data_IF_179616105854
#
_entry.id   IF_179616105854
#
_cell.length_a   1.000
_cell.length_b   1.000
_cell.length_c   1.000
_cell.angle_alpha   90.00
_cell.angle_beta   90.00
_cell.angle_gamma   90.00
#
_symmetry.space_group_name_H-M   'P 1'
#
loop_
_entity.id
_entity.type
_entity.pdbx_description
1 polymer ?
#
# COMPACT_ATOMS: atom_id res chain seq x y z
N UNK A 1 -12.75 -16.25 2.79
CA UNK A 1 -12.23 -15.03 3.07
C UNK A 1 -12.37 -13.74 2.16
N UNK A 2 -13.00 -12.77 2.43
CA UNK A 2 -13.36 -11.47 1.98
C UNK A 2 -11.73 -11.59 0.75
N UNK A 3 -11.91 -10.82 -0.59
CA UNK A 3 -10.75 -10.21 -1.11
C UNK A 3 -10.15 -9.13 -0.56
N UNK A 4 -9.07 -8.75 -0.21
CA UNK A 4 -8.04 -7.31 -0.42
C UNK A 4 -7.99 -7.33 -1.66
N UNK A 5 -8.43 -5.85 -1.58
CA UNK A 5 -8.31 -5.00 -2.83
C UNK A 5 -7.33 -3.89 -2.47
N UNK A 6 -6.02 -4.31 -3.55
CA UNK A 6 -4.89 -3.39 -3.40
C UNK A 6 -4.57 -2.63 -4.52
N UNK A 7 -4.30 -1.14 -4.05
CA UNK A 7 -4.09 -0.08 -5.43
C UNK A 7 -2.66 0.85 -5.54
N UNK A 8 -1.71 0.26 -6.22
CA UNK A 8 -0.12 0.54 -6.05
C UNK A 8 -0.61 2.58 -6.83
N UNK A 9 0.14 3.49 -6.56
CA UNK A 9 0.40 4.56 -6.74
C UNK A 9 2.06 4.82 -6.79
N UNK A 10 2.13 5.64 -7.43
CA UNK A 10 3.86 6.17 -7.78
C UNK A 10 4.43 5.08 -8.85
N UNK A 11 4.19 4.22 -9.59
CA UNK A 11 4.64 2.92 -10.41
C UNK A 11 5.64 3.33 -10.77
N UNK A 12 6.74 2.56 -10.22
CA UNK A 12 7.96 2.41 -10.67
C UNK A 12 7.96 0.86 -11.62
N UNK A 13 8.65 0.32 -12.42
CA UNK A 13 8.86 -1.00 -12.74
C UNK A 13 8.97 -1.88 -11.44
N UNK A 14 9.99 -1.06 -10.99
CA UNK A 14 10.88 -2.40 -9.84
C UNK A 14 9.40 -2.28 -8.68
N UNK A 15 8.91 -1.41 -8.32
CA UNK A 15 7.49 -1.43 -7.16
C UNK A 15 6.36 -2.37 -7.47
N UNK A 16 6.03 -2.39 -8.91
CA UNK A 16 4.84 -2.88 -9.37
C UNK A 16 5.56 -4.43 -9.62
N UNK A 17 6.91 -4.75 -10.18
CA UNK A 17 7.23 -6.11 -9.87
C UNK A 17 7.69 -7.03 -8.58
N UNK A 18 7.90 -6.22 -7.31
CA UNK A 18 7.68 -6.35 -6.23
C UNK A 18 6.36 -6.19 -5.80
N UNK A 19 5.50 -6.02 -5.84
CA UNK A 19 3.55 -6.21 -5.47
C UNK A 19 3.53 -6.98 -5.95
N UNK A 20 3.56 -7.37 -7.43
CA UNK A 20 3.39 -8.30 -8.41
C UNK A 20 3.79 -9.84 -7.68
N UNK A 21 5.30 -9.78 -7.25
CA UNK A 21 5.71 -11.13 -7.06
C UNK A 21 5.06 -11.57 -5.61
N UNK A 22 4.29 -10.54 -4.64
CA UNK A 22 3.90 -10.58 -3.26
C UNK A 22 2.29 -10.93 -3.52
N UNK A 23 1.54 -10.58 -4.36
CA UNK A 23 0.10 -10.76 -4.87
C UNK A 23 -0.02 -12.04 -5.33
N UNK A 24 0.92 -12.47 -6.42
CA UNK A 24 0.93 -13.80 -7.12
C UNK A 24 0.49 -14.96 -6.16
N UNK A 25 1.44 -14.95 -4.82
CA UNK A 25 1.73 -15.56 -3.93
C UNK A 25 0.25 -15.94 -3.11
N UNK A 26 -0.38 -15.22 -3.02
CA UNK A 26 -1.74 -14.86 -2.17
C UNK A 26 -2.40 -15.03 -2.98
N UNK A 27 -3.81 -15.77 -2.42
CA UNK A 27 -4.92 -15.98 -3.37
C UNK A 27 -6.21 -15.09 -3.02
N UNK A 28 -5.76 -14.24 -1.60
CA UNK A 28 -6.49 -13.27 -1.17
C UNK A 28 -6.32 -11.81 -1.18
N UNK A 29 -5.29 -11.63 -2.19
CA UNK A 29 -5.13 -10.49 -2.52
C UNK A 29 -5.11 -9.99 -4.09
N UNK A 30 -5.74 -8.50 -3.89
CA UNK A 30 -6.06 -8.51 -5.75
C UNK A 30 -5.45 -7.17 -5.97
N UNK A 31 -4.65 -7.13 -6.75
CA UNK A 31 -4.35 -5.52 -7.38
C UNK A 31 -6.02 -5.40 -7.98
N UNK A 32 -6.14 -4.01 -7.70
CA UNK A 32 -7.47 -3.51 -8.40
C UNK A 32 -7.13 -2.25 -9.30
N UNK A 33 -5.71 -1.41 -8.97
CA UNK A 33 -5.55 -0.20 -9.54
C UNK A 33 -3.67 -0.10 -9.73
N UNK A 34 -3.67 0.14 -10.66
CA UNK A 34 -2.26 0.37 -10.66
C UNK A 34 -1.76 1.82 -11.62
N UNK A 35 -1.00 2.56 -10.80
CA UNK A 35 -1.69 4.43 -11.44
C UNK A 35 -0.24 4.68 -10.73
N UNK A 36 0.54 5.73 -12.32
CA UNK A 36 1.39 6.78 -11.96
C UNK A 36 0.71 8.15 -11.42
N UNK A 37 0.05 8.52 -11.41
CA UNK A 37 -0.74 9.91 -11.76
C UNK A 37 -1.53 10.03 -10.75
N UNK A 38 -1.35 10.88 -10.02
CA UNK A 38 -2.03 11.34 -8.73
C UNK A 38 -3.67 11.62 -8.57
N UNK A 39 -4.49 11.75 -9.97
CA UNK A 39 -5.47 11.85 -10.32
C UNK A 39 -6.10 10.84 -10.07
N UNK A 40 -5.46 9.52 -10.80
CA UNK A 40 -5.75 8.47 -11.65
C UNK A 40 -6.19 7.49 -10.11
N UNK A 41 -5.17 7.93 -9.37
CA UNK A 41 -4.82 6.78 -8.09
C UNK A 41 -6.68 7.44 -7.36
N UNK A 42 -6.46 8.81 -7.34
CA UNK A 42 -7.74 9.18 -6.29
C UNK A 42 -8.87 8.47 -6.66
N UNK A 43 -9.03 8.34 -7.89
CA UNK A 43 -10.30 8.27 -9.17
C UNK A 43 -10.53 6.25 -8.45
N UNK A 44 -9.68 5.95 -8.72
CA UNK A 44 -9.47 4.35 -8.27
C UNK A 44 -9.88 3.83 -6.56
N UNK A 45 -8.89 4.77 -5.59
CA UNK A 45 -8.55 4.51 -4.47
C UNK A 45 -10.17 4.17 -3.89
N UNK A 46 -10.63 4.44 -4.12
CA UNK A 46 -12.45 4.18 -3.34
C UNK A 46 -12.77 2.81 -3.49
N UNK A 47 -11.92 1.99 -4.16
CA UNK A 47 -12.65 0.68 -4.10
C UNK A 47 -11.34 -0.37 -3.79
N UNK A 48 -10.18 0.22 -3.17
CA UNK A 48 -9.16 -0.30 -2.25
C UNK A 48 -9.62 -0.61 -0.94
N UNK A 49 -9.17 -1.62 -0.27
CA UNK A 49 -8.88 -1.38 1.30
C UNK A 49 -7.45 -1.46 1.37
N UNK A 50 -6.18 -1.27 0.74
CA UNK A 50 -5.13 -0.62 0.84
C UNK A 50 -4.56 -0.08 -0.65
N UNK A 51 -3.69 0.94 -0.52
CA UNK A 51 -2.72 1.60 -0.94
C UNK A 51 -1.01 1.60 -0.55
N UNK A 52 -0.63 1.02 -1.65
CA UNK A 52 0.65 0.91 -1.32
C UNK A 52 1.63 2.36 -2.51
N UNK A 53 2.37 2.98 -1.78
CA UNK A 53 3.25 4.13 -2.59
C UNK A 53 4.66 3.81 -1.81
N UNK A 54 5.45 4.44 -3.01
CA UNK A 54 6.62 4.08 -3.08
C UNK A 54 7.15 5.58 -2.01
N UNK A 55 7.81 5.46 -1.52
CA UNK A 55 8.78 6.59 -0.33
C UNK A 55 9.66 6.79 -1.00
N UNK A 56 9.72 8.44 -1.86
CA UNK A 56 11.00 8.73 -2.17
C UNK A 56 12.08 9.26 -0.94
N UNK A 57 13.11 9.54 -0.57
CA UNK A 57 13.82 9.85 0.46
C UNK A 57 13.00 9.34 2.72
N UNK A 58 12.46 8.66 2.18
CA UNK A 58 11.57 8.02 3.39
C UNK A 58 10.47 9.40 3.79
N UNK A 59 9.81 10.18 3.21
CA UNK A 59 8.77 10.76 3.26
C UNK A 59 7.73 10.23 1.76
N UNK A 60 6.65 10.03 2.60
CA UNK A 60 4.96 9.74 2.34
C UNK A 60 4.82 10.95 1.16
N UNK A 61 4.29 11.00 -0.12
CA UNK A 61 3.75 11.83 -0.99
C UNK A 61 2.34 12.51 -0.54
N UNK A 62 2.66 14.06 -0.90
CA UNK A 62 1.48 14.93 -0.37
C UNK A 62 -0.14 14.52 -0.35
N UNK A 63 0.48 13.40 -1.87
CA UNK A 63 -0.98 13.19 -1.93
C UNK A 63 -1.73 11.67 -1.33
N UNK A 64 -1.19 11.52 0.13
CA UNK A 64 -1.22 10.15 0.95
C UNK A 64 -1.46 10.91 2.33
N UNK A 65 -1.66 12.12 2.43
CA UNK A 65 -2.14 13.16 3.52
C UNK A 65 -3.76 13.11 2.95
N UNK A 66 -4.13 13.87 1.53
CA UNK A 66 -5.24 13.45 1.14
C UNK A 66 -6.41 12.61 1.14
N UNK A 67 -5.73 11.59 0.53
CA UNK A 67 -6.02 9.90 0.65
C UNK A 67 -6.87 9.51 2.22
N UNK A 68 -5.52 9.69 3.25
CA UNK A 68 -6.45 9.63 4.44
C UNK A 68 -7.30 10.17 5.07
N UNK A 69 -7.57 11.83 4.79
CA UNK A 69 -8.54 12.73 5.03
C UNK A 69 -9.68 12.30 4.35
N UNK A 70 -10.11 11.87 3.07
CA UNK A 70 -10.78 11.80 2.40
C UNK A 70 -11.39 10.41 2.25
N UNK A 71 -10.50 9.48 2.73
CA UNK A 71 -10.86 8.05 2.64
C UNK A 71 -10.54 7.38 4.19
N UNK A 72 -11.35 6.95 5.52
CA UNK A 72 -10.71 6.93 6.89
C UNK A 72 -10.43 5.29 6.82
N UNK A 73 -11.38 4.71 5.91
CA UNK A 73 -10.90 3.27 6.33
C UNK A 73 -9.89 2.54 5.33
N UNK A 74 -8.86 3.61 3.98
CA UNK A 74 -7.90 3.03 3.64
C UNK A 74 -6.20 3.18 4.65
N UNK A 75 -6.25 2.05 4.44
CA UNK A 75 -4.44 1.20 4.63
C UNK A 75 -3.70 2.24 3.52
N UNK A 76 -2.55 2.67 4.43
CA UNK A 76 -1.83 3.45 3.14
C UNK A 76 0.07 2.41 3.68
N UNK A 77 0.58 2.00 2.56
CA UNK A 77 1.56 1.20 3.07
C UNK A 77 2.66 2.14 1.96
N UNK A 78 3.72 2.37 2.33
CA UNK A 78 4.58 3.47 1.71
C UNK A 78 5.94 2.34 1.88
N UNK A 79 6.64 2.36 0.82
CA UNK A 79 7.65 1.22 0.54
C UNK A 79 8.70 1.84 0.14
N UNK A 80 10.04 2.14 0.62
CA UNK A 80 10.98 2.41 0.19
C UNK A 80 11.96 1.55 0.06
N UNK A 81 12.16 1.18 -1.54
CA UNK A 81 12.75 0.15 -2.26
C UNK A 81 14.62 0.93 -2.52
N UNK A 82 15.01 2.04 -2.38
CA UNK A 82 16.07 2.52 -1.97
C UNK A 82 17.13 1.59 -0.68
N UNK A 83 16.07 1.83 0.36
CA UNK A 83 16.67 1.15 1.43
C UNK A 83 16.37 -0.66 1.55
N UNK A 84 15.66 -1.26 0.87
CA UNK A 84 14.85 -2.40 0.93
C UNK A 84 13.90 -2.62 2.19
N UNK A 85 13.68 -1.35 2.53
CA UNK A 85 12.27 -1.03 3.82
C UNK A 85 11.11 -0.54 3.12
N UNK A 86 9.94 -1.42 4.03
CA UNK A 86 8.54 -0.70 3.92
C UNK A 86 8.11 -0.25 5.05
N UNK A 87 7.57 1.06 5.01
CA UNK A 87 6.78 1.66 6.20
C UNK A 87 5.19 1.68 6.16
N UNK A 88 4.58 0.73 6.89
CA UNK A 88 3.24 1.12 6.96
C UNK A 88 2.34 2.22 7.92
N UNK A 89 1.68 2.57 7.21
CA UNK A 89 1.39 3.73 7.43
C UNK A 89 -0.02 3.65 7.60
N UNK A 90 -0.79 3.37 8.52
CA UNK A 90 -2.62 3.52 9.02
C UNK A 90 -2.64 4.52 9.78
N UNK A 91 -4.28 4.94 9.39
CA UNK A 91 -4.13 6.63 10.20
C UNK A 91 -4.16 6.37 12.04
N UNK A 92 -3.49 7.47 12.30
CA UNK A 92 -2.35 7.86 13.17
C UNK A 92 -3.10 6.50 14.75
N UNK A 93 -1.71 6.43 15.43
CA UNK A 93 -0.61 6.65 15.29
C UNK A 93 0.45 5.75 15.03
N UNK A 94 0.17 4.43 14.80
CA UNK A 94 0.74 3.12 14.64
C UNK A 94 1.58 2.93 13.13
N UNK A 95 2.73 4.17 13.14
CA UNK A 95 3.72 3.71 11.95
C UNK A 95 4.33 2.22 12.35
N UNK A 96 4.24 1.32 11.58
CA UNK A 96 5.19 0.11 11.59
C UNK A 96 5.85 -0.09 10.79
N UNK A 97 7.29 -0.07 10.74
CA UNK A 97 8.54 -0.45 10.03
C UNK A 97 8.37 -1.82 9.63
N UNK A 98 8.29 -2.14 8.44
CA UNK A 98 8.97 -3.58 7.92
C UNK A 98 9.99 -3.89 7.58
N UNK A 99 10.88 -4.39 8.17
CA UNK A 99 12.56 -4.98 7.97
C UNK A 99 12.69 -5.99 8.15
N UNK A 100 12.99 -6.96 7.49
CA UNK A 100 13.39 -6.73 5.79
C UNK A 100 11.80 -6.62 4.99
N UNK A 101 11.78 -6.23 3.95
CA UNK A 101 11.07 -6.38 2.76
C UNK A 101 11.31 -7.37 2.45
N UNK A 102 10.48 -8.13 1.63
CA UNK A 102 10.16 -9.47 1.11
C UNK A 102 8.58 -9.57 0.52
N UNK A 103 8.37 -10.68 0.30
CA UNK A 103 6.66 -11.29 -0.60
C UNK A 103 6.19 -11.19 -0.04
N UNK A 104 6.78 -12.22 1.59
CA UNK A 104 5.60 -12.64 2.39
C UNK A 104 5.29 -11.55 3.56
N UNK A 105 6.74 -10.77 3.98
CA UNK A 105 6.26 -9.45 4.95
C UNK A 105 5.60 -8.36 4.28
N UNK A 106 5.76 -8.78 3.14
CA UNK A 106 4.57 -7.15 2.24
C UNK A 106 3.53 -7.70 2.46
N UNK A 107 3.11 -8.72 2.24
CA UNK A 107 1.57 -9.69 2.19
C UNK A 107 1.17 -9.71 3.66
N UNK A 108 1.69 -9.90 4.55
CA UNK A 108 1.39 -9.90 5.88
C UNK A 108 1.08 -8.65 6.01
N UNK A 109 1.84 -7.14 5.88
CA UNK A 109 1.70 -6.21 6.03
C UNK A 109 0.33 -5.28 5.13
N UNK A 110 -0.21 -6.05 4.23
CA UNK A 110 -1.08 -5.64 3.17
C UNK A 110 -2.72 -6.11 4.02
N UNK A 111 -2.45 -7.54 4.70
CA UNK A 111 -3.41 -7.99 5.43
C UNK A 111 -4.02 -7.12 6.73
N UNK A 112 -2.24 -6.50 7.62
CA UNK A 112 -2.54 -6.03 8.74
C UNK A 112 -3.30 -4.93 8.47
N UNK A 113 -2.94 -3.90 7.26
CA UNK A 113 -3.25 -2.73 6.96
C UNK A 113 -4.90 -2.68 6.58
N UNK A 114 -5.53 -3.94 6.28
CA UNK A 114 -6.81 -3.69 5.59
C UNK A 114 -7.73 -4.56 6.79
N UNK A 115 -6.98 -5.43 8.06
CA UNK A 115 -8.10 -6.06 9.00
C UNK A 115 -8.22 -4.97 10.42
N UNK A 116 -7.47 -3.67 10.08
CA UNK A 116 -8.07 -2.75 10.77
C UNK A 116 -8.41 -1.58 10.87
N UNK A 117 -8.73 -2.13 9.50
CA UNK A 117 -10.35 -1.01 9.25
C UNK A 117 -12.01 -1.72 9.39
N UNK A 118 -11.78 -2.64 10.33
CA UNK A 118 -13.04 -3.87 10.77
C UNK A 118 -13.18 -3.46 12.17
N UNK A 119 -12.13 -2.62 13.26
CA UNK A 119 -12.22 -2.64 14.33
C UNK A 119 -13.33 -1.16 14.90
#
# INVERSE_FOLDING_TARGET
>A
MPRIRVALAGVTATLSRVVRDALDQEADLLLVAEESGEIRILLDVGRADVVIVNLAGGELPPMVERLVDEYPDIGVLGVDLDHGRGLLYRLRPTLVAIDPLSPATLAAAIRWAAGDAAA
#
